data_IF_695785733065
#
_entry.id   IF_695785733065
#
_cell.length_a   1.000
_cell.length_b   1.000
_cell.length_c   1.000
_cell.angle_alpha   90.00
_cell.angle_beta   90.00
_cell.angle_gamma   90.00
#
_symmetry.space_group_name_H-M   'P 1'
#
loop_
_entity.id
_entity.type
_entity.pdbx_description
1 polymer ?
#
# COMPACT_ATOMS: atom_id res chain seq x y z
N UNK A 1 7.98 2.83 16.07
CA UNK A 1 8.28 1.35 16.95
C UNK A 1 6.41 0.22 16.91
N UNK A 2 6.08 0.66 17.56
CA UNK A 2 4.61 0.38 17.72
C UNK A 2 3.95 -0.31 16.52
N UNK A 3 4.57 0.23 15.17
CA UNK A 3 3.94 -0.05 13.79
C UNK A 3 4.46 -1.32 13.33
N UNK A 4 5.90 -1.45 13.45
CA UNK A 4 6.89 -2.69 13.16
C UNK A 4 6.38 -4.15 14.36
N UNK A 5 6.47 -3.53 15.46
CA UNK A 5 6.12 -5.13 16.43
C UNK A 5 4.50 -5.54 15.68
N UNK A 6 3.73 -4.89 15.52
CA UNK A 6 2.06 -4.55 15.77
C UNK A 6 2.02 -5.49 13.76
N UNK A 7 2.98 -5.08 12.95
CA UNK A 7 3.42 -6.15 11.88
C UNK A 7 3.95 -7.28 12.13
N UNK A 8 4.75 -7.41 12.57
CA UNK A 8 5.38 -8.75 12.84
C UNK A 8 4.62 -9.41 14.05
N UNK A 9 3.75 -8.88 14.50
CA UNK A 9 2.49 -10.11 15.31
C UNK A 9 1.72 -10.29 14.63
N UNK A 10 0.55 -9.47 13.87
CA UNK A 10 -0.26 -9.69 12.76
C UNK A 10 0.27 -10.14 11.71
N UNK A 11 1.46 -10.70 11.24
CA UNK A 11 1.86 -11.40 10.01
C UNK A 11 2.42 -12.40 10.36
N UNK A 12 2.77 -12.88 11.89
CA UNK A 12 3.11 -14.13 12.52
C UNK A 12 1.97 -14.82 12.57
N UNK A 13 1.07 -14.02 13.43
CA UNK A 13 -0.68 -14.92 14.09
C UNK A 13 -1.18 -15.69 12.64
N UNK A 14 -1.02 -14.38 11.69
CA UNK A 14 -1.19 -15.02 10.22
C UNK A 14 -0.59 -16.29 9.61
N UNK A 15 0.49 -16.40 9.58
CA UNK A 15 0.98 -17.95 9.01
C UNK A 15 0.98 -18.43 9.94
N UNK A 16 0.55 -18.30 11.72
CA UNK A 16 0.77 -19.51 12.19
C UNK A 16 -0.45 -20.04 12.07
N UNK A 17 -1.56 -19.21 11.91
CA UNK A 17 -3.12 -19.57 11.51
C UNK A 17 -3.48 -20.19 10.27
N UNK A 18 -2.52 -20.17 9.12
CA UNK A 18 -2.39 -20.62 7.69
C UNK A 18 -2.11 -21.95 7.96
N UNK A 19 -1.03 -22.29 9.07
CA UNK A 19 -0.45 -23.44 8.99
C UNK A 19 -0.92 -24.54 9.66
N UNK A 20 -1.94 -24.09 10.86
CA UNK A 20 -3.08 -24.79 12.25
C UNK A 20 -4.63 -25.11 10.88
N UNK A 21 -4.62 -24.55 9.72
CA UNK A 21 -5.93 -24.71 8.49
C UNK A 21 -5.66 -25.90 7.85
N UNK A 22 -6.10 -26.95 7.55
CA UNK A 22 -5.86 -28.21 6.97
C UNK A 22 -6.22 -27.45 5.49
N UNK A 23 -7.20 -26.50 5.31
CA UNK A 23 -7.05 -25.99 3.69
C UNK A 23 -6.21 -24.58 3.51
N UNK A 24 -5.41 -24.83 3.23
CA UNK A 24 -3.79 -23.56 3.49
C UNK A 24 -4.51 -22.65 2.51
N UNK A 25 -5.44 -23.01 1.47
CA UNK A 25 -5.27 -21.85 0.18
C UNK A 25 -7.28 -21.46 0.43
N UNK A 26 -7.95 -22.18 1.11
CA UNK A 26 -8.94 -21.20 1.16
C UNK A 26 -9.06 -20.72 2.90
N UNK A 27 -7.84 -20.59 3.75
CA UNK A 27 -8.02 -19.86 4.77
C UNK A 27 -7.05 -18.59 4.16
N UNK A 28 -6.07 -18.84 3.59
CA UNK A 28 -5.39 -17.44 2.80
C UNK A 28 -6.24 -17.02 1.80
N UNK A 29 -7.36 -17.52 1.01
CA UNK A 29 -8.02 -16.83 0.21
C UNK A 29 -9.36 -15.74 1.40
N UNK A 30 -9.47 -16.68 2.28
CA UNK A 30 -10.84 -15.51 3.45
C UNK A 30 -9.66 -14.74 4.03
N UNK A 31 -8.95 -14.85 3.89
CA UNK A 31 -7.47 -13.62 4.29
C UNK A 31 -7.76 -12.53 3.73
N UNK A 32 -7.25 -12.70 2.72
CA UNK A 32 -7.25 -11.82 1.55
C UNK A 32 -8.16 -10.85 0.92
N UNK A 33 -9.43 -11.93 1.37
CA UNK A 33 -10.80 -11.16 1.06
C UNK A 33 -10.97 -10.49 2.28
N UNK A 34 -11.18 -10.42 3.40
CA UNK A 34 -11.62 -9.95 4.65
C UNK A 34 -10.38 -8.70 4.47
N UNK A 35 -9.39 -8.68 3.95
CA UNK A 35 -8.57 -7.39 3.97
C UNK A 35 -9.00 -6.00 3.41
N UNK A 36 -9.78 -6.41 2.17
CA UNK A 36 -10.44 -5.04 1.65
C UNK A 36 -11.68 -4.49 2.36
N UNK A 37 -12.31 -5.66 3.00
CA UNK A 37 -13.40 -5.36 3.54
C UNK A 37 -12.98 -5.01 5.25
N UNK A 38 -11.93 -4.93 5.93
CA UNK A 38 -11.45 -4.37 6.61
C UNK A 38 -11.47 -2.56 6.88
N UNK A 39 -10.40 -2.65 5.35
CA UNK A 39 -10.16 -1.44 4.54
C UNK A 39 -11.08 -0.39 4.60
N UNK A 40 -12.13 -1.23 3.96
CA UNK A 40 -13.25 -0.31 2.95
C UNK A 40 -13.79 0.01 4.70
N UNK A 41 -14.28 -0.76 5.73
CA UNK A 41 -14.92 -0.23 7.62
C UNK A 41 -13.91 0.68 7.58
N UNK A 42 -13.13 0.46 7.54
CA UNK A 42 -12.44 1.74 8.49
C UNK A 42 -12.07 2.79 7.98
N UNK A 43 -12.04 2.76 6.15
CA UNK A 43 -11.54 3.85 5.15
C UNK A 43 -13.49 4.65 6.23
N UNK A 44 -14.84 3.69 5.88
CA UNK A 44 -16.13 4.88 6.44
C UNK A 44 -16.11 5.20 7.54
N UNK A 45 -15.30 4.50 8.76
CA UNK A 45 -15.05 5.44 10.14
C UNK A 45 -14.52 6.98 10.26
N UNK A 46 -13.42 6.52 9.13
CA UNK A 46 -12.19 7.58 9.32
C UNK A 46 -13.31 8.45 8.47
N UNK A 47 -14.01 8.51 7.25
CA UNK A 47 -14.71 9.26 6.80
C UNK A 47 -15.48 10.04 7.39
N UNK A 48 -16.40 9.13 8.23
CA UNK A 48 -17.57 9.53 9.27
C UNK A 48 -16.87 11.00 9.92
N UNK A 49 -15.94 10.99 10.25
CA UNK A 49 -15.07 12.05 11.60
C UNK A 49 -14.34 12.50 11.26
N UNK A 50 -14.03 12.87 9.74
CA UNK A 50 -13.41 14.07 9.00
C UNK A 50 -13.70 15.20 8.60
N UNK A 51 -13.38 15.95 8.65
CA UNK A 51 -13.68 17.67 8.01
C UNK A 51 -13.84 17.45 6.28
N UNK A 52 -14.45 17.98 5.63
CA UNK A 52 -14.33 18.39 4.34
C UNK A 52 -12.64 18.94 3.97
N UNK A 53 -11.48 19.72 4.38
CA UNK A 53 -11.00 19.95 4.24
C UNK A 53 -9.59 18.50 4.45
N UNK A 54 -10.17 17.33 5.39
CA UNK A 54 -9.50 16.40 5.25
C UNK A 54 -9.71 15.51 4.14
N UNK A 55 -10.80 15.20 3.99
CA UNK A 55 -11.26 14.81 2.57
C UNK A 55 -10.45 14.76 1.42
N UNK A 56 -10.68 16.38 1.58
CA UNK A 56 -10.00 16.74 0.56
C UNK A 56 -8.53 16.10 0.04
N UNK A 57 -7.79 16.12 1.27
CA UNK A 57 -6.32 16.07 1.14
C UNK A 57 -6.25 14.33 1.03
N UNK A 58 -6.97 14.10 1.83
CA UNK A 58 -7.10 12.30 1.88
C UNK A 58 -7.08 11.70 0.15
N UNK A 59 -8.24 12.16 -0.22
CA UNK A 59 -8.50 11.73 -1.70
C UNK A 59 -7.48 12.37 -2.52
N UNK A 60 -7.32 13.24 -2.82
CA UNK A 60 -5.83 13.42 -3.38
C UNK A 60 -4.66 12.54 -3.40
N UNK A 61 -4.23 12.43 -2.06
CA UNK A 61 -3.17 11.21 -1.55
C UNK A 61 -3.57 10.35 -1.87
N UNK A 62 -4.71 9.68 -1.73
CA UNK A 62 -5.16 8.34 -2.51
C UNK A 62 -5.22 8.24 -3.93
N UNK A 63 -5.58 8.86 -4.72
CA UNK A 63 -5.21 9.12 -6.09
C UNK A 63 -4.33 9.02 -6.52
N UNK A 64 -3.17 10.30 -6.28
CA UNK A 64 -1.60 9.97 -6.08
C UNK A 64 -0.96 8.51 -5.65
N UNK A 65 -1.27 8.39 -4.59
CA UNK A 65 -0.71 6.73 -4.25
C UNK A 65 -1.43 5.55 -5.18
N UNK A 66 -2.30 5.48 -5.80
CA UNK A 66 -3.51 4.27 -6.58
C UNK A 66 -2.27 4.45 -7.80
N UNK A 67 -1.98 5.84 -8.42
CA UNK A 67 -1.29 6.42 -9.39
C UNK A 67 0.38 5.41 -9.22
N UNK A 68 0.68 5.98 -8.01
CA UNK A 68 1.94 5.63 -7.92
C UNK A 68 2.34 3.94 -7.83
N UNK A 69 1.14 3.53 -7.37
CA UNK A 69 0.74 1.82 -7.41
C UNK A 69 0.87 1.44 -9.07
N UNK A 70 0.29 2.09 -9.98
CA UNK A 70 0.43 1.66 -11.14
C UNK A 70 2.17 2.21 -12.29
N UNK A 71 2.39 3.35 -11.50
CA UNK A 71 3.94 3.37 -12.10
C UNK A 71 4.86 2.27 -11.40
N UNK A 72 4.94 2.14 -10.16
CA UNK A 72 5.87 0.67 -9.48
C UNK A 72 5.51 -0.35 -10.56
N UNK A 73 3.83 -1.20 -10.89
CA UNK A 73 3.89 -2.01 -11.80
C UNK A 73 4.56 -2.14 -13.22
N UNK A 74 3.92 -0.56 -13.61
CA UNK A 74 4.55 -0.86 -14.72
C UNK A 74 6.01 -0.78 -14.90
N UNK A 75 6.97 -0.21 -14.00
CA UNK A 75 8.37 -0.20 -14.19
C UNK A 75 8.53 -1.73 -13.93
N UNK A 76 8.22 -2.25 -13.32
CA UNK A 76 8.63 -3.42 -12.64
C UNK A 76 8.09 -4.45 -14.16
N UNK A 77 7.24 -4.48 -14.98
CA UNK A 77 7.16 -4.79 -15.94
C UNK A 77 8.50 -4.96 -17.06
N UNK A 78 8.00 -3.64 -16.95
CA UNK A 78 9.61 -2.93 -18.15
C UNK A 78 10.24 -3.32 -17.88
N UNK A 79 11.12 -3.31 -16.80
CA UNK A 79 12.18 -3.46 -16.34
C UNK A 79 12.92 -5.50 -16.52
N UNK A 80 11.71 -5.91 -16.03
CA UNK A 80 11.70 -7.43 -15.95
C UNK A 80 12.04 -8.09 -17.38
N UNK A 81 11.63 -6.96 -18.54
CA UNK A 81 11.99 -7.45 -20.28
C UNK A 81 13.46 -7.01 -20.16
N UNK A 82 14.39 -6.58 -19.23
CA UNK A 82 15.66 -5.86 -19.82
C UNK A 82 16.46 -6.85 -18.48
N UNK A 83 16.16 -6.78 -17.77
CA UNK A 83 17.04 -6.96 -16.28
C UNK A 83 16.48 -8.20 -15.47
N UNK A 84 17.56 -8.91 -14.85
CA UNK A 84 16.99 -10.05 -13.94
C UNK A 84 16.02 -9.38 -12.83
N UNK A 85 15.27 -10.31 -12.39
CA UNK A 85 14.10 -9.89 -11.71
C UNK A 85 14.07 -9.18 -10.09
N UNK A 86 15.19 -9.34 -9.59
CA UNK A 86 15.15 -9.24 -8.50
C UNK A 86 16.16 -7.47 -9.11
N UNK A 87 16.96 -7.18 -9.93
CA UNK A 87 17.62 -6.32 -10.24
C UNK A 87 16.38 -4.94 -10.53
N UNK A 88 15.04 -5.66 -11.69
CA UNK A 88 14.26 -4.68 -11.95
C UNK A 88 13.55 -4.67 -11.07
N UNK A 89 13.06 -5.50 -9.53
CA UNK A 89 12.55 -4.73 -8.95
C UNK A 89 12.95 -3.75 -7.59
N UNK A 90 14.81 -3.92 -8.44
CA UNK A 90 15.15 -2.88 -6.65
C UNK A 90 15.13 -1.73 -7.87
N UNK A 91 15.31 -1.26 -9.05
CA UNK A 91 15.23 -0.08 -9.83
C UNK A 91 14.02 0.28 -10.09
N UNK A 92 13.08 -0.05 -10.14
CA UNK A 92 11.13 0.00 -10.05
C UNK A 92 11.02 0.85 -8.53
N UNK A 93 11.63 0.14 -7.24
CA UNK A 93 11.20 0.71 -6.58
C UNK A 93 12.17 2.52 -6.40
N UNK A 94 13.20 2.40 -6.49
CA UNK A 94 14.16 3.53 -6.74
C UNK A 94 13.12 4.43 -7.77
N UNK A 95 12.56 4.24 -8.99
CA UNK A 95 11.89 5.39 -9.59
C UNK A 95 10.42 5.42 -9.04
N UNK A 96 10.39 4.41 -8.15
CA UNK A 96 8.86 4.80 -7.16
C UNK A 96 9.01 6.14 -5.98
N UNK A 97 10.39 5.55 -5.31
CA UNK A 97 10.85 6.85 -4.18
C UNK A 97 10.83 7.83 -5.19
N UNK A 98 11.58 7.92 -6.03
CA UNK A 98 11.18 9.42 -6.63
C UNK A 98 10.09 9.99 -7.18
N UNK A 99 9.05 8.78 -7.89
CA UNK A 99 8.10 9.26 -8.15
C UNK A 99 7.01 10.28 -6.31
N UNK A 100 6.92 9.39 -5.77
CA UNK A 100 6.32 9.73 -4.70
C UNK A 100 7.18 10.99 -3.75
N UNK A 101 8.77 10.87 -3.76
CA UNK A 101 9.66 12.17 -3.31
C UNK A 101 9.00 13.89 -4.05
N UNK A 102 8.36 13.38 -5.52
CA UNK A 102 8.38 14.79 -6.38
C UNK A 102 7.22 14.90 -5.76
N UNK A 103 6.15 13.98 -5.79
CA UNK A 103 4.52 14.24 -5.24
C UNK A 103 4.42 15.13 -3.33
N UNK A 104 5.40 14.78 -2.62
CA UNK A 104 5.86 15.49 -1.62
C UNK A 104 6.24 16.67 -1.68
N UNK A 105 7.05 17.17 -2.63
CA UNK A 105 7.47 18.20 -2.96
C UNK A 105 6.60 19.17 -3.62
N UNK A 106 5.93 18.92 -4.51
CA UNK A 106 5.12 19.08 -5.28
C UNK A 106 3.32 19.74 -4.01
N UNK A 107 2.91 18.76 -3.67
CA UNK A 107 2.44 19.18 -2.17
C UNK A 107 3.18 20.15 -0.79
N UNK A 108 3.95 20.30 -0.77
CA UNK A 108 4.72 20.89 -0.02
C UNK A 108 4.91 22.48 -0.27
N UNK A 109 4.71 22.67 -1.80
CA UNK A 109 4.72 23.71 -2.03
C UNK A 109 3.26 24.67 -2.05
N UNK A 110 2.48 23.74 -1.85
CA UNK A 110 0.91 24.47 -2.31
C UNK A 110 0.27 24.44 -0.42
N UNK A 111 0.94 24.01 0.64
CA UNK A 111 0.47 24.35 2.01
C UNK A 111 1.22 25.43 2.46
N UNK A 112 2.28 26.06 1.56
CA UNK A 112 2.82 27.26 1.93
C UNK A 112 2.65 28.38 1.30
N UNK A 113 1.73 28.40 0.52
CA UNK A 113 0.67 29.55 -0.23
C UNK A 113 -0.78 30.16 0.75
#
# INVERSE_FOLDING_TARGET
>A
MSYIVQFAIGGSILVAASMLSKSKYLFLSGVITLLPIMTLINISLQMKNMNLADFRITQKNAIFGAVGAVVLMSSIFLLTNWLKPLHAVAGAFIIYVFYMMGYMYFISQKVSM
#
